data_IF_225070718795
#
_entry.id   IF_225070718795
#
_cell.length_a   1.000
_cell.length_b   1.000
_cell.length_c   1.000
_cell.angle_alpha   90.00
_cell.angle_beta   90.00
_cell.angle_gamma   90.00
#
_symmetry.space_group_name_H-M   'P 1'
#
loop_
_entity.id
_entity.type
_entity.pdbx_description
1 polymer ?
#
# COMPACT_ATOMS: atom_id res chain seq x y z
N UNK A 1 11.87 -6.26 -3.94
CA UNK A 1 11.58 -5.41 -2.40
C UNK A 1 12.84 -3.75 -2.65
N UNK A 2 12.10 -3.07 -2.07
CA UNK A 2 12.85 -1.67 -2.35
C UNK A 2 12.27 -0.91 -0.63
N UNK A 3 13.39 -0.26 -0.14
CA UNK A 3 13.43 0.22 1.26
C UNK A 3 13.15 2.15 0.73
N UNK A 4 11.71 2.26 1.39
CA UNK A 4 11.09 3.60 0.62
C UNK A 4 11.73 4.56 1.38
N UNK A 5 12.47 5.39 0.84
CA UNK A 5 13.42 6.45 1.27
C UNK A 5 12.78 7.54 2.28
N UNK A 6 13.12 7.69 3.52
CA UNK A 6 12.65 8.16 4.62
C UNK A 6 10.92 8.03 4.64
N UNK A 7 10.79 6.47 4.41
CA UNK A 7 9.03 6.15 4.36
C UNK A 7 8.48 7.21 3.36
N UNK A 8 8.86 7.96 2.77
CA UNK A 8 7.62 8.75 1.87
C UNK A 8 6.83 8.14 0.86
N UNK A 9 5.30 8.25 1.27
CA UNK A 9 4.26 8.04 0.38
C UNK A 9 4.98 7.97 -1.20
N UNK A 10 5.05 9.13 -1.63
CA UNK A 10 5.47 9.43 -3.13
C UNK A 10 6.45 8.70 -3.45
N UNK A 11 7.41 8.61 -2.88
CA UNK A 11 8.39 7.37 -3.59
C UNK A 11 8.00 6.00 -3.11
N UNK A 12 7.31 5.48 -2.65
CA UNK A 12 6.72 3.96 -2.93
C UNK A 12 6.00 4.07 -3.89
N UNK A 13 4.96 5.33 -3.89
CA UNK A 13 4.03 5.50 -5.57
C UNK A 13 5.08 5.34 -6.51
N UNK A 14 6.13 6.03 -6.24
CA UNK A 14 6.65 6.22 -8.06
C UNK A 14 7.63 4.91 -8.26
N UNK A 15 8.18 4.15 -7.30
CA UNK A 15 8.70 2.71 -7.10
C UNK A 15 7.73 2.09 -7.77
N UNK A 16 6.87 1.54 -6.82
CA UNK A 16 5.55 0.45 -7.76
C UNK A 16 4.46 1.14 -8.72
N UNK A 17 4.93 2.37 -9.03
CA UNK A 17 4.19 3.01 -10.89
C UNK A 17 5.74 2.00 -11.84
N UNK A 18 7.02 1.88 -11.73
CA UNK A 18 7.93 1.53 -12.31
C UNK A 18 7.61 0.19 -12.34
N UNK A 19 7.53 -1.18 -11.38
CA UNK A 19 6.92 -2.03 -11.22
C UNK A 19 6.03 -2.65 -11.91
N UNK A 20 4.82 -1.96 -11.55
CA UNK A 20 3.47 -2.31 -12.31
C UNK A 20 4.03 -2.23 -14.02
N UNK A 21 4.71 -0.95 -14.32
CA UNK A 21 5.22 -1.05 -16.05
C UNK A 21 5.95 -2.19 -16.70
N UNK A 22 6.69 -2.86 -15.43
CA UNK A 22 7.61 -3.54 -15.82
C UNK A 22 6.98 -5.44 -15.73
N UNK A 23 6.10 -5.63 -14.94
CA UNK A 23 5.25 -6.67 -14.13
C UNK A 23 3.85 -6.88 -14.27
N UNK A 24 3.32 -5.76 -14.62
CA UNK A 24 2.19 -5.65 -14.62
C UNK A 24 0.89 -6.60 -13.91
N UNK A 25 0.31 -7.56 -15.01
CA UNK A 25 -0.56 -8.90 -14.19
C UNK A 25 0.01 -9.93 -13.54
N UNK A 26 1.26 -9.75 -13.32
CA UNK A 26 2.26 -10.71 -12.66
C UNK A 26 2.18 -10.23 -11.05
N UNK A 27 1.74 -8.97 -10.79
CA UNK A 27 2.28 -9.03 -9.03
C UNK A 27 0.73 -9.13 -8.80
N UNK A 28 1.24 -10.11 -7.83
CA UNK A 28 -0.29 -10.81 -7.18
C UNK A 28 -0.55 -9.98 -5.81
N UNK A 29 0.01 -9.04 -5.19
CA UNK A 29 0.44 -8.43 -3.73
C UNK A 29 1.67 -7.47 -3.79
N UNK A 30 1.30 -6.66 -2.68
CA UNK A 30 2.81 -5.77 -2.27
C UNK A 30 2.63 -5.74 -0.36
N UNK A 31 3.74 -6.63 -0.21
CA UNK A 31 3.90 -6.45 1.37
C UNK A 31 4.07 -5.12 1.55
N UNK A 32 3.20 -4.21 2.33
CA UNK A 32 3.91 -2.63 2.82
C UNK A 32 3.99 -2.66 4.07
N UNK A 33 5.26 -2.20 4.80
CA UNK A 33 5.80 -2.06 6.28
C UNK A 33 4.70 -1.49 6.70
N UNK A 34 4.13 -0.11 6.15
CA UNK A 34 3.36 0.63 6.71
C UNK A 34 2.71 1.06 5.92
N UNK A 35 1.13 1.83 6.47
CA UNK A 35 -0.04 2.21 5.57
C UNK A 35 0.22 3.53 4.56
N UNK A 36 1.32 4.11 5.25
CA UNK A 36 1.80 4.99 4.06
C UNK A 36 2.50 4.50 2.68
N UNK A 37 3.44 3.59 3.14
CA UNK A 37 3.78 2.91 1.73
C UNK A 37 2.73 2.13 1.16
N UNK A 38 1.69 1.24 1.74
CA UNK A 38 0.57 0.74 1.20
C UNK A 38 -0.14 1.88 0.04
N UNK A 39 -0.38 2.77 0.74
CA UNK A 39 -1.27 3.62 0.53
C UNK A 39 -0.26 4.13 -0.95
N UNK A 40 1.00 4.68 -1.01
CA UNK A 40 1.59 5.14 -1.74
C UNK A 40 1.33 3.93 -2.94
N UNK A 41 1.70 2.39 -2.78
CA UNK A 41 1.38 1.35 -3.77
C UNK A 41 0.03 1.36 -4.63
N UNK A 42 -0.87 1.64 -3.35
CA UNK A 42 -2.27 1.17 -3.95
C UNK A 42 -2.73 2.61 -5.15
N UNK A 43 -2.21 4.15 -4.75
CA UNK A 43 -2.18 4.79 -5.44
C UNK A 43 -1.05 4.73 -7.46
N UNK A 44 -0.72 3.59 -6.87
CA UNK A 44 0.04 3.24 -8.18
C UNK A 44 -0.54 2.43 -9.52
N UNK A 45 -1.20 1.63 -8.53
CA UNK A 45 -1.72 0.34 -8.86
C UNK A 45 -2.91 1.25 -9.43
N UNK A 46 -3.87 2.55 -8.79
CA UNK A 46 -5.15 2.85 -9.10
C UNK A 46 -4.68 4.12 -10.42
N UNK A 47 -3.56 4.73 -10.18
CA UNK A 47 -3.00 5.76 -11.87
C UNK A 47 -2.59 4.94 -12.67
N UNK A 48 -2.41 3.37 -12.75
CA UNK A 48 -2.17 2.73 -13.65
C UNK A 48 -3.53 1.96 -14.13
N UNK A 49 -4.88 2.32 -13.52
CA UNK A 49 -6.19 1.59 -13.86
C UNK A 49 -6.32 0.04 -13.87
N UNK A 50 -5.55 -0.18 -12.31
CA UNK A 50 -5.42 -1.54 -12.03
C UNK A 50 -6.95 -1.73 -11.21
N UNK A 51 -8.30 -2.11 -11.55
CA UNK A 51 -9.45 -2.59 -10.68
C UNK A 51 -9.65 -4.17 -10.76
N UNK A 52 -9.98 -5.06 -9.96
CA UNK A 52 -9.33 -4.81 -8.68
C UNK A 52 -7.74 -4.56 -8.26
N UNK A 53 -7.30 -3.57 -7.45
CA UNK A 53 -6.16 -3.63 -6.73
C UNK A 53 -5.77 -4.61 -6.22
N UNK A 54 -4.78 -5.29 -6.08
CA UNK A 54 -3.89 -6.59 -5.70
C UNK A 54 -4.17 -6.73 -4.32
N UNK A 55 -3.84 -7.26 -3.50
CA UNK A 55 -3.52 -7.32 -2.22
C UNK A 55 -2.38 -6.83 -1.70
N UNK A 56 -3.01 -5.26 -1.01
CA UNK A 56 -1.45 -4.72 -0.09
C UNK A 56 -2.05 -4.57 1.35
N UNK A 57 -0.63 -5.01 1.85
CA UNK A 57 -0.49 -5.02 3.27
C UNK A 57 -0.58 -3.11 3.90
N UNK A 58 -0.95 -3.56 5.44
CA UNK A 58 -0.22 -2.38 5.74
C UNK A 58 -0.07 -2.11 7.76
N UNK A 59 0.17 -1.48 7.94
CA UNK A 59 0.39 -1.16 9.72
C UNK A 59 -0.16 0.26 9.79
N UNK A 60 0.07 0.20 11.21
CA UNK A 60 -0.15 1.66 11.87
C UNK A 60 -1.78 2.18 12.12
N UNK A 61 -3.03 1.78 11.42
CA UNK A 61 -4.24 1.64 10.99
C UNK A 61 -4.65 3.06 11.20
N UNK A 62 -4.20 3.87 10.39
CA UNK A 62 -4.32 5.23 9.99
C UNK A 62 -5.40 5.45 9.62
N UNK A 63 -6.00 6.27 9.84
CA UNK A 63 -7.65 6.60 9.34
C UNK A 63 -7.81 6.35 7.49
N UNK A 64 -6.95 6.91 6.89
CA UNK A 64 -6.92 6.82 5.38
C UNK A 64 -6.34 5.44 5.22
N UNK A 65 -5.71 4.46 5.65
CA UNK A 65 -5.84 3.11 5.42
C UNK A 65 -7.19 2.21 6.06
N UNK A 66 -7.43 2.52 6.82
CA UNK A 66 -9.22 2.15 7.19
C UNK A 66 -10.36 2.56 6.25
N UNK A 67 -10.07 4.03 5.70
CA UNK A 67 -10.93 4.14 4.45
C UNK A 67 -10.59 3.35 3.25
N UNK A 68 -9.21 2.98 2.82
CA UNK A 68 -8.79 1.97 1.67
C UNK A 68 -9.47 0.44 2.02
N UNK A 69 -9.82 -0.04 3.60
CA UNK A 69 -9.55 -1.31 3.75
C UNK A 69 -11.63 -1.57 3.62
N UNK A 70 -12.37 -0.13 3.74
CA UNK A 70 -13.51 0.03 4.02
C UNK A 70 -13.62 0.33 2.32
N UNK A 71 -13.30 0.77 1.33
CA UNK A 71 -13.53 0.86 0.35
C UNK A 71 -13.18 -0.88 -0.58
N UNK A 72 -12.02 -2.00 -0.02
CA UNK A 72 -11.86 -2.49 -0.52
C UNK A 72 -10.31 -2.90 -1.26
N UNK A 73 -9.89 -1.68 -1.37
CA UNK A 73 -8.41 -1.30 -1.84
C UNK A 73 -7.38 -1.70 -0.98
N UNK A 74 -7.36 -1.64 0.00
CA UNK A 74 -5.86 -2.20 1.09
C UNK A 74 -6.59 -3.45 1.92
N UNK A 75 -5.83 -4.27 2.21
CA UNK A 75 -6.42 -5.91 2.50
C UNK A 75 -6.00 -5.45 3.73
N UNK A 76 -5.13 -5.37 4.54
CA UNK A 76 -5.22 -5.07 6.10
C UNK A 76 -4.61 -4.05 6.29
N UNK A 77 -4.41 -3.93 7.79
CA UNK A 77 -3.59 -2.66 8.51
C UNK A 77 -3.63 -3.81 9.84
N UNK A 78 -2.31 -3.21 10.26
CA UNK A 78 -1.79 -3.55 11.65
C UNK A 78 -2.42 -2.78 12.98
N UNK A 79 -3.55 -2.67 14.01
CA UNK A 79 -3.93 -1.79 15.57
C UNK A 79 -2.78 -2.45 16.13
N UNK A 80 -1.67 -1.29 16.86
CA UNK A 80 -0.88 -1.35 17.70
C UNK A 80 -1.79 -0.46 19.22
N UNK A 81 -2.72 -0.94 19.37
CA UNK A 81 -2.93 0.37 20.64
C UNK A 81 -2.20 0.84 21.60
N UNK A 82 -1.76 1.80 22.02
CA UNK A 82 -0.24 2.55 22.76
C UNK A 82 -1.02 2.35 24.73
N UNK A 83 -2.04 2.31 24.45
CA UNK A 83 -2.99 1.63 26.05
C UNK A 83 -2.35 0.65 26.58
N UNK A 84 -1.82 0.76 27.59
CA UNK A 84 -1.20 -0.95 28.58
C UNK A 84 -2.88 -1.34 28.99
N UNK A 85 -2.58 -2.35 28.12
CA UNK A 85 -3.80 -3.17 28.87
C UNK A 85 -3.00 -4.17 30.34
#
# INVERSE_FOLDING_TARGET
EYDTPEWAPPKAQQWAGGQITRFGPKILGVVAANDGTGGGAIAAFKAAGVDPVPPVTGNDATIAALQLIIAGDQYNTISKPSEIV
#
